data_IF_755128257997
#
_entry.id   IF_755128257997
#
_cell.length_a   1.000
_cell.length_b   1.000
_cell.length_c   1.000
_cell.angle_alpha   90.00
_cell.angle_beta   90.00
_cell.angle_gamma   90.00
#
_symmetry.space_group_name_H-M   'P 1'
#
loop_
_entity.id
_entity.type
_entity.pdbx_description
1 polymer ?
#
# COMPACT_ATOMS: atom_id res chain seq x y z
N UNK A 1 7.64 8.65 -5.05
CA UNK A 1 6.64 8.24 -4.22
C UNK A 1 5.37 9.11 -4.31
N UNK A 2 4.28 8.90 -5.01
CA UNK A 2 3.28 9.53 -5.03
C UNK A 2 2.00 9.11 -3.92
N UNK A 3 1.70 7.86 -3.36
CA UNK A 3 1.24 8.26 -2.82
C UNK A 3 1.18 6.46 -1.93
N UNK A 4 0.74 6.32 -0.71
CA UNK A 4 1.15 4.77 0.19
C UNK A 4 -0.92 4.30 0.79
N UNK A 5 -0.72 3.61 0.51
CA UNK A 5 -1.93 2.61 0.83
C UNK A 5 -1.87 1.43 1.61
N UNK A 6 -3.01 1.63 2.88
CA UNK A 6 -3.09 0.11 3.83
C UNK A 6 -4.46 -0.08 3.96
N UNK A 7 -4.61 -1.12 3.70
CA UNK A 7 -6.27 -1.73 3.54
C UNK A 7 -6.05 -3.33 4.00
N UNK A 8 -6.87 -3.71 4.17
CA UNK A 8 -7.34 -5.05 4.91
C UNK A 8 -7.85 -6.04 3.76
N UNK A 9 -7.28 -7.23 4.06
CA UNK A 9 -7.51 -7.93 3.33
C UNK A 9 -9.36 -8.00 2.64
N UNK A 10 -10.43 -7.57 3.85
CA UNK A 10 -11.60 -7.51 3.47
C UNK A 10 -11.82 -6.08 2.26
N UNK A 11 -10.20 -5.49 1.90
CA UNK A 11 -10.78 -3.94 1.04
C UNK A 11 -10.95 -2.57 1.60
N UNK A 12 -11.18 -3.31 3.30
CA UNK A 12 -11.41 -1.50 3.99
C UNK A 12 -9.69 -1.05 4.25
N UNK A 13 -9.68 0.43 3.68
CA UNK A 13 -8.77 1.51 3.75
C UNK A 13 -8.57 1.26 5.21
N UNK A 14 -7.53 1.66 5.80
CA UNK A 14 -6.99 1.83 7.11
C UNK A 14 -6.31 3.30 7.04
N UNK A 15 -5.41 3.24 6.05
CA UNK A 15 -4.27 4.56 5.56
C UNK A 15 -4.55 5.13 4.46
N UNK A 16 -4.54 6.44 4.45
CA UNK A 16 -4.10 6.65 2.91
C UNK A 16 -3.02 7.75 3.05
N UNK A 17 -1.89 8.06 2.40
CA UNK A 17 -1.12 9.03 2.41
C UNK A 17 -1.09 10.04 1.28
N UNK A 18 -1.38 10.79 0.70
CA UNK A 18 -1.73 11.15 -0.66
C UNK A 18 -0.25 12.24 -0.38
N UNK A 19 1.18 12.11 -1.60
CA UNK A 19 2.13 13.10 -1.32
C UNK A 19 1.87 14.00 -2.67
N UNK A 20 0.89 14.00 -3.47
CA UNK A 20 0.68 14.76 -4.63
C UNK A 20 -0.92 15.45 -4.43
N UNK A 21 -0.71 16.47 -4.93
CA UNK A 21 -2.72 17.15 -4.39
C UNK A 21 -3.45 16.73 -5.46
N UNK A 22 -4.67 15.77 -4.85
CA UNK A 22 -5.18 15.26 -5.66
C UNK A 22 -7.09 15.59 -4.84
N UNK A 23 -8.18 15.46 -6.01
CA UNK A 23 -9.66 15.64 -5.44
C UNK A 23 -9.82 14.40 -5.01
N UNK A 24 -10.96 14.71 -3.88
CA UNK A 24 -11.04 13.14 -3.59
C UNK A 24 -12.12 12.44 -4.36
N UNK A 25 -12.41 12.75 -5.32
CA UNK A 25 -13.26 11.74 -6.57
C UNK A 25 -12.03 11.10 -7.14
N UNK A 26 -10.70 11.65 -7.41
CA UNK A 26 -9.53 11.14 -8.15
C UNK A 26 -8.91 10.04 -6.95
N UNK A 27 -8.62 10.08 -5.49
CA UNK A 27 -8.76 9.61 -4.77
C UNK A 27 -9.31 8.27 -4.27
N UNK A 28 -10.74 8.54 -4.24
CA UNK A 28 -11.39 7.38 -3.93
C UNK A 28 -11.79 6.18 -5.32
N UNK A 29 -11.41 7.46 -6.55
CA UNK A 29 -11.55 5.82 -7.96
C UNK A 29 -9.80 5.01 -7.58
N UNK A 30 -9.00 5.77 -7.71
CA UNK A 30 -7.56 5.06 -7.89
C UNK A 30 -7.40 4.30 -6.41
N UNK A 31 -8.21 4.33 -5.40
CA UNK A 31 -7.92 3.27 -4.14
C UNK A 31 -8.87 1.92 -4.21
N UNK A 32 -10.29 2.61 -4.89
CA UNK A 32 -11.05 1.57 -5.32
C UNK A 32 -10.57 0.20 -6.51
N UNK A 33 -9.79 1.16 -7.24
CA UNK A 33 -9.34 0.29 -8.51
C UNK A 33 -8.03 -0.41 -8.44
N UNK A 34 -6.93 0.44 -7.28
CA UNK A 34 -6.16 -0.84 -7.16
C UNK A 34 -6.07 -1.74 -6.13
N UNK A 35 -6.74 -1.35 -4.66
CA UNK A 35 -7.57 -2.77 -4.17
C UNK A 35 -8.55 -3.65 -4.66
N UNK A 36 -9.16 -3.16 -5.31
CA UNK A 36 -9.89 -4.48 -6.20
C UNK A 36 -8.83 -5.52 -7.00
N UNK A 37 -7.41 -4.40 -7.81
CA UNK A 37 -6.31 -4.98 -8.19
C UNK A 37 -5.77 -5.80 -7.56
N UNK A 38 -5.33 -5.30 -6.46
CA UNK A 38 -4.39 -6.36 -5.64
C UNK A 38 -4.86 -7.38 -4.74
N UNK A 39 -6.38 -7.47 -4.18
CA UNK A 39 -6.89 -8.45 -3.78
C UNK A 39 -7.39 -9.34 -4.44
N UNK A 40 -7.13 -9.10 -5.91
CA UNK A 40 -7.57 -10.45 -7.22
C UNK A 40 -6.39 -10.96 -7.35
N UNK A 41 -5.26 -10.36 -7.06
CA UNK A 41 -3.92 -11.43 -7.31
C UNK A 41 -3.38 -12.14 -6.07
N UNK A 42 -3.10 -13.72 -7.00
CA UNK A 42 -2.83 -15.14 -6.05
C UNK A 42 -1.64 -14.45 -5.15
N UNK A 43 -1.43 -15.45 -4.28
CA UNK A 43 -0.72 -15.36 -3.22
C UNK A 43 1.37 -15.32 -4.02
N UNK A 44 1.30 -15.80 -5.02
CA UNK A 44 2.34 -15.91 -5.68
C UNK A 44 2.64 -14.80 -6.94
N UNK A 45 2.02 -14.04 -7.00
CA UNK A 45 2.36 -13.38 -7.81
C UNK A 45 3.65 -11.98 -7.65
N UNK A 46 3.91 -11.45 -8.34
CA UNK A 46 4.50 -10.30 -7.88
C UNK A 46 4.41 -9.45 -7.18
N UNK A 47 5.21 -8.75 -6.44
CA UNK A 47 4.90 -7.24 -5.52
C UNK A 47 5.06 -6.02 -6.19
N UNK A 48 5.14 -5.98 -7.53
CA UNK A 48 5.39 -4.77 -8.34
C UNK A 48 4.30 -4.90 -9.31
N UNK A 49 3.53 -3.95 -9.90
CA UNK A 49 2.36 -3.89 -11.23
C UNK A 49 2.61 -2.22 -11.68
N UNK A 50 2.72 -2.30 -13.05
CA UNK A 50 2.81 -0.87 -13.98
C UNK A 50 1.07 -0.16 -13.74
N UNK A 51 1.05 0.57 -13.67
CA UNK A 51 -0.48 1.55 -13.18
C UNK A 51 -0.16 2.73 -13.55
N UNK A 52 -0.93 3.28 -14.67
CA UNK A 52 -0.70 4.78 -15.21
C UNK A 52 0.32 5.43 -15.23
N UNK A 53 1.17 4.91 -15.50
CA UNK A 53 2.66 5.21 -15.79
C UNK A 53 3.80 5.40 -14.48
N UNK A 54 2.73 4.57 -13.55
CA UNK A 54 3.79 4.42 -12.44
C UNK A 54 4.41 3.01 -12.31
N UNK A 55 4.78 2.59 -11.13
CA UNK A 55 4.92 1.71 -10.92
C UNK A 55 4.35 1.61 -9.23
N UNK A 56 3.72 0.61 -8.70
CA UNK A 56 3.00 0.09 -7.79
C UNK A 56 3.84 -0.88 -7.08
N UNK A 57 4.26 -0.65 -6.11
CA UNK A 57 4.82 -1.41 -5.36
C UNK A 57 3.73 -1.94 -3.90
N UNK A 58 3.37 -3.14 -3.80
CA UNK A 58 2.87 -3.63 -2.67
C UNK A 58 3.16 -4.71 -2.35
N UNK A 59 2.77 -5.10 -0.54
CA UNK A 59 3.77 -6.96 -0.08
C UNK A 59 2.31 -6.30 1.05
N UNK A 60 1.79 -7.77 1.20
CA UNK A 60 0.65 -8.58 2.22
C UNK A 60 1.42 -8.47 3.71
N UNK A 61 1.34 -8.59 4.56
CA UNK A 61 1.83 -9.11 5.79
C UNK A 61 0.56 -9.12 6.76
N UNK A 62 0.88 -10.37 7.52
CA UNK A 62 -0.65 -11.07 7.68
C UNK A 62 -1.80 -10.80 7.15
N UNK A 63 -2.76 -10.02 7.44
CA UNK A 63 -4.17 -9.49 7.10
C UNK A 63 -4.40 -7.91 6.66
N UNK A 64 -2.97 -7.36 6.22
CA UNK A 64 -2.82 -6.45 6.06
C UNK A 64 -2.06 -6.21 4.64
N UNK A 65 -2.67 -5.04 3.80
CA UNK A 65 -1.64 -4.82 2.87
C UNK A 65 -1.34 -3.58 2.19
N UNK A 66 0.10 -3.43 2.26
CA UNK A 66 0.61 -2.07 1.93
C UNK A 66 1.23 -2.41 0.64
N UNK A 67 1.00 -0.46 0.25
CA UNK A 67 0.66 -0.10 -1.38
C UNK A 67 1.91 1.43 -1.55
N UNK A 68 3.22 1.55 -2.09
CA UNK A 68 2.75 2.42 -2.59
C UNK A 68 2.86 2.86 -3.98
N UNK A 69 2.84 3.88 -4.62
CA UNK A 69 2.93 3.79 -6.16
C UNK A 69 4.10 5.40 -6.74
N UNK A 70 5.25 4.30 -6.86
CA UNK A 70 6.32 5.29 -7.37
C UNK A 70 6.83 5.80 -8.79
N UNK A 71 7.39 6.50 -8.82
CA UNK A 71 7.86 6.78 -10.26
C UNK A 71 8.65 5.99 -11.02
N UNK A 72 8.57 6.26 -12.45
CA UNK A 72 9.82 5.29 -12.87
C UNK A 72 11.07 5.01 -13.15
N UNK A 73 11.56 6.53 -12.33
CA UNK A 73 13.21 6.51 -11.38
C UNK A 73 13.18 5.94 -10.63
N UNK A 74 12.12 5.42 -9.99
CA UNK A 74 12.04 4.87 -8.51
C UNK A 74 12.69 3.50 -8.03
N UNK A 75 13.35 3.15 -7.35
CA UNK A 75 13.51 1.58 -7.07
C UNK A 75 12.38 0.93 -6.55
N UNK A 76 12.09 -0.22 -7.42
CA UNK A 76 10.49 -1.01 -6.72
C UNK A 76 11.33 -1.98 -5.31
N UNK A 77 12.68 -2.27 -5.50
CA UNK A 77 13.17 -3.08 -4.27
C UNK A 77 13.70 -2.59 -2.83
N UNK A 78 14.28 -0.62 -2.93
CA UNK A 78 13.99 -0.02 -2.47
C UNK A 78 12.73 0.26 -1.59
N UNK A 79 12.10 0.00 -2.62
CA UNK A 79 10.37 0.78 -1.52
C UNK A 79 9.90 -0.12 -0.72
N UNK A 80 10.11 -1.85 -1.46
CA UNK A 80 9.78 -2.60 -0.58
C UNK A 80 10.66 -2.71 0.84
N UNK A 81 11.96 -2.30 0.81
CA UNK A 81 12.46 -2.10 1.99
C UNK A 81 11.76 -1.35 2.94
N UNK A 82 11.30 -0.12 2.17
CA UNK A 82 11.12 0.79 3.17
C UNK A 82 9.68 0.42 3.43
N UNK A 83 8.79 -0.40 3.13
CA UNK A 83 7.53 -1.23 3.51
C UNK A 83 7.62 -1.89 4.21
N UNK A 84 8.64 -2.33 4.16
CA UNK A 84 8.63 -3.83 5.39
C UNK A 84 9.86 -2.77 6.73
N UNK A 85 10.59 -2.15 6.73
CA UNK A 85 11.18 -0.93 7.76
C UNK A 85 9.70 -0.36 8.50
N UNK A 86 8.93 0.31 7.30
CA UNK A 86 7.68 0.65 8.26
C UNK A 86 6.68 -0.18 9.00
N UNK A 87 6.85 -0.90 8.68
CA UNK A 87 5.76 -2.55 9.77
C UNK A 87 6.73 -2.89 11.00
N UNK A 88 7.78 -2.76 10.77
CA UNK A 88 9.01 -3.47 12.00
C UNK A 88 9.04 -2.17 12.94
N UNK A 89 9.03 -0.43 12.33
CA UNK A 89 8.29 0.64 13.53
C UNK A 89 6.90 0.47 14.11
N UNK A 90 5.62 0.21 13.28
CA UNK A 90 4.70 -0.15 13.71
C UNK A 90 4.47 -1.10 14.48
N UNK A 91 5.36 -2.52 14.48
CA UNK A 91 5.30 -3.40 15.78
C UNK A 91 5.64 -3.27 17.00
N UNK A 92 6.75 -2.54 16.65
CA UNK A 92 7.97 -1.88 17.99
C UNK A 92 7.32 -1.07 18.73
N UNK A 93 6.21 0.06 17.76
CA UNK A 93 5.60 1.04 18.62
C UNK A 93 4.39 0.08 19.50
N UNK A 94 3.73 -0.15 18.74
CA UNK A 94 2.34 -1.39 19.13
C UNK A 94 2.62 -2.13 20.12
N UNK A 95 3.91 -2.89 20.08
CA UNK A 95 3.91 -3.90 20.71
C UNK A 95 3.96 -5.50 20.14
N UNK A 96 2.60 -5.38 19.27
CA UNK A 96 2.02 -6.23 17.84
C UNK A 96 1.08 -5.46 17.16
N UNK A 97 1.68 -5.44 16.42
CA UNK A 97 0.64 -5.00 15.17
C UNK A 97 -0.36 -5.81 14.29
N UNK A 98 -1.62 -5.56 14.67
CA UNK A 98 -2.69 -5.69 14.71
C UNK A 98 -3.84 -5.21 14.00
N UNK A 99 -4.71 -5.72 13.25
CA UNK A 99 -5.64 -5.11 12.09
C UNK A 99 -6.38 -3.78 12.94
N UNK A 100 -6.74 -4.01 14.20
CA UNK A 100 -7.20 -3.38 15.26
C UNK A 100 -6.46 -2.66 15.47
N UNK A 101 -4.84 -2.50 15.88
CA UNK A 101 -4.27 -1.70 16.17
C UNK A 101 -3.48 -0.28 15.16
N UNK A 102 -4.30 -0.43 14.23
CA UNK A 102 -4.29 0.27 12.77
C UNK A 102 -5.44 1.17 12.31
N UNK A 103 -6.27 1.71 13.02
CA UNK A 103 -7.37 2.07 12.68
C UNK A 103 -6.67 3.76 12.80
N UNK A 104 -7.04 4.34 11.66
CA UNK A 104 -7.37 6.19 11.28
C UNK A 104 -8.42 6.35 10.52
#
# INVERSE_FOLDING_TARGET
>A
MQFMLLFSRQGKLRLQKWYVPLSDKEKKKITRELVQTMLAQKPKMCSFLEWCDLKIVYKRYASLYFCCAIEDQDNELITLEIIHRYVELLDKYFGSVSNSSIVF
#
